data_IF_876436416277
#
_entry.id   IF_876436416277
#
_cell.length_a   1.000
_cell.length_b   1.000
_cell.length_c   1.000
_cell.angle_alpha   90.00
_cell.angle_beta   90.00
_cell.angle_gamma   90.00
#
_symmetry.space_group_name_H-M   'P 1'
#
loop_
_entity.id
_entity.type
_entity.pdbx_description
1 polymer ?
#
# COMPACT_ATOMS: atom_id res chain seq x y z
N UNK A 1 11.46 -31.15 -10.54
CA UNK A 1 11.30 -29.63 -10.62
C UNK A 1 10.06 -30.02 -12.49
N UNK A 2 8.49 -29.11 -11.79
CA UNK A 2 7.71 -29.54 -12.91
C UNK A 2 7.67 -28.38 -13.97
N UNK A 3 7.45 -29.03 -14.77
CA UNK A 3 7.51 -27.83 -16.14
C UNK A 3 5.85 -27.60 -16.07
N UNK A 4 5.52 -26.47 -15.86
CA UNK A 4 4.28 -26.27 -16.13
C UNK A 4 4.06 -25.50 -17.42
N UNK A 5 3.95 -26.51 -18.41
CA UNK A 5 3.11 -26.37 -19.66
C UNK A 5 2.21 -25.40 -19.38
N UNK A 6 2.34 -24.07 -20.22
CA UNK A 6 1.20 -22.92 -20.16
C UNK A 6 0.01 -23.48 -20.82
N UNK A 7 -1.03 -23.32 -19.81
CA UNK A 7 -2.45 -24.23 -20.46
C UNK A 7 -2.68 -23.80 -21.78
N UNK A 8 -2.65 -24.37 -23.04
CA UNK A 8 -3.38 -23.80 -24.30
C UNK A 8 -4.77 -24.50 -24.14
N UNK A 9 -5.27 -23.76 -23.40
CA UNK A 9 -6.72 -23.73 -23.35
C UNK A 9 -7.54 -22.57 -24.16
N UNK A 10 -7.00 -21.85 -24.94
CA UNK A 10 -7.55 -20.56 -25.99
C UNK A 10 -7.95 -21.02 -27.09
N UNK A 11 -8.35 -22.02 -27.76
CA UNK A 11 -9.16 -22.61 -28.99
C UNK A 11 -10.40 -22.92 -28.39
N UNK A 12 -11.09 -22.44 -28.14
CA UNK A 12 -12.51 -22.28 -27.99
C UNK A 12 -13.14 -22.27 -28.98
N UNK A 13 -14.61 -22.85 -29.44
CA UNK A 13 -15.40 -23.21 -30.31
C UNK A 13 -15.96 -21.41 -30.91
N UNK A 14 -15.39 -20.48 -30.30
CA UNK A 14 -15.69 -18.92 -30.99
C UNK A 14 -14.47 -17.85 -31.15
N UNK A 15 -13.16 -18.51 -31.46
CA UNK A 15 -12.11 -17.68 -32.12
C UNK A 15 -12.15 -17.28 -33.12
N UNK A 16 -11.67 -16.12 -34.11
CA UNK A 16 -12.03 -15.70 -35.36
C UNK A 16 -10.15 -15.55 -35.60
N UNK A 17 -10.39 -15.71 -36.83
CA UNK A 17 -9.16 -15.86 -37.68
C UNK A 17 -8.83 -14.37 -38.14
N UNK A 18 -7.58 -13.78 -37.64
CA UNK A 18 -7.10 -12.64 -38.14
C UNK A 18 -6.14 -13.21 -38.99
N UNK A 19 -5.83 -12.24 -40.36
CA UNK A 19 -4.86 -11.93 -41.21
C UNK A 19 -3.68 -11.07 -40.90
N UNK A 20 -2.71 -11.40 -40.35
CA UNK A 20 -1.85 -10.09 -40.16
C UNK A 20 -0.22 -9.80 -40.98
N UNK A 21 -0.12 -8.77 -41.25
CA UNK A 21 1.43 -8.38 -42.29
C UNK A 21 2.52 -8.10 -40.75
N UNK A 22 3.59 -8.38 -40.87
CA UNK A 22 4.44 -8.50 -39.90
C UNK A 22 5.15 -7.60 -40.58
N UNK A 23 5.91 -6.21 -39.88
CA UNK A 23 6.90 -5.91 -40.32
C UNK A 23 8.06 -6.14 -40.48
N UNK A 24 9.07 -5.93 -41.03
CA UNK A 24 10.40 -7.43 -41.53
C UNK A 24 11.48 -6.76 -40.11
N UNK A 25 11.31 -5.49 -39.99
CA UNK A 25 12.03 -5.06 -38.60
C UNK A 25 11.50 -5.97 -37.37
N UNK A 26 10.68 -6.55 -37.11
CA UNK A 26 9.79 -7.27 -35.97
C UNK A 26 10.09 -8.82 -36.19
N UNK A 27 11.09 -9.01 -36.89
CA UNK A 27 10.70 -10.76 -37.22
C UNK A 27 11.80 -11.28 -36.29
N UNK A 28 12.96 -11.00 -35.85
CA UNK A 28 13.83 -11.42 -35.39
C UNK A 28 13.77 -11.27 -33.83
N UNK A 29 13.09 -9.81 -33.47
CA UNK A 29 12.39 -9.82 -31.91
C UNK A 29 11.30 -10.56 -31.46
N UNK A 30 10.18 -11.12 -32.56
CA UNK A 30 9.41 -12.01 -32.25
C UNK A 30 9.59 -13.35 -32.45
N UNK A 31 10.86 -13.44 -33.03
CA UNK A 31 11.33 -15.28 -33.06
C UNK A 31 12.29 -15.13 -31.67
N UNK A 32 13.28 -14.50 -31.56
CA UNK A 32 13.89 -14.50 -30.07
C UNK A 32 12.78 -14.70 -29.03
N UNK A 33 11.80 -14.11 -29.11
CA UNK A 33 10.86 -13.91 -27.54
C UNK A 33 10.37 -15.07 -27.76
N UNK A 34 9.78 -15.91 -29.23
CA UNK A 34 8.91 -17.06 -29.35
C UNK A 34 10.28 -18.33 -28.91
N UNK A 35 11.03 -18.39 -29.40
CA UNK A 35 12.02 -19.25 -28.95
C UNK A 35 12.22 -19.13 -27.22
N UNK A 36 12.66 -18.18 -26.40
CA UNK A 36 12.61 -17.92 -25.09
C UNK A 36 11.55 -18.58 -24.46
N UNK A 37 9.48 -18.41 -24.88
CA UNK A 37 9.17 -18.46 -24.18
C UNK A 37 8.06 -19.50 -24.73
N UNK A 38 7.85 -20.11 -25.78
CA UNK A 38 6.93 -20.80 -26.63
C UNK A 38 8.00 -21.93 -27.32
N UNK A 39 8.69 -22.19 -26.63
CA UNK A 39 10.18 -23.10 -27.55
C UNK A 39 9.42 -24.54 -27.73
N UNK A 40 9.53 -25.18 -28.94
CA UNK A 40 9.13 -26.32 -29.12
C UNK A 40 10.10 -27.57 -29.94
N UNK A 41 11.55 -26.88 -29.47
CA UNK A 41 12.97 -27.64 -29.98
C UNK A 41 13.38 -27.20 -30.86
N UNK A 42 14.44 -27.88 -31.13
CA UNK A 42 15.18 -27.63 -32.67
C UNK A 42 15.22 -25.96 -33.06
N UNK A 43 15.23 -24.79 -31.86
CA UNK A 43 14.91 -23.68 -32.66
C UNK A 43 13.57 -23.35 -32.84
N UNK A 44 12.67 -24.23 -33.48
CA UNK A 44 11.70 -24.00 -33.21
C UNK A 44 10.71 -23.56 -32.32
N UNK A 45 9.52 -22.91 -32.24
CA UNK A 45 8.28 -22.11 -31.60
C UNK A 45 6.86 -22.07 -31.76
N UNK A 46 5.84 -21.97 -30.68
CA UNK A 46 5.05 -21.59 -31.43
C UNK A 46 4.69 -20.25 -31.83
N UNK A 47 4.23 -19.82 -33.49
CA UNK A 47 4.16 -18.36 -33.25
C UNK A 47 2.54 -18.04 -32.97
N UNK A 48 2.02 -19.24 -33.08
CA UNK A 48 0.51 -18.54 -32.50
C UNK A 48 0.68 -18.32 -30.98
N UNK A 49 1.13 -19.02 -30.07
CA UNK A 49 1.00 -18.87 -28.73
C UNK A 49 1.89 -17.61 -28.57
N UNK A 50 2.98 -17.31 -29.14
CA UNK A 50 3.99 -15.71 -29.41
C UNK A 50 3.01 -14.43 -29.54
N UNK A 51 2.29 -15.10 -30.59
CA UNK A 51 1.24 -13.53 -31.01
C UNK A 51 0.02 -12.93 -30.42
N UNK A 52 -0.26 -14.06 -29.30
CA UNK A 52 -1.14 -14.15 -28.64
C UNK A 52 -0.45 -13.33 -27.56
N UNK A 53 0.04 -13.55 -27.14
CA UNK A 53 0.91 -13.41 -25.92
C UNK A 53 1.48 -11.88 -25.61
N UNK A 54 2.46 -11.59 -26.76
CA UNK A 54 2.97 -9.89 -27.07
C UNK A 54 1.19 -9.51 -27.52
N UNK A 55 0.25 -9.90 -27.97
CA UNK A 55 -0.95 -8.90 -27.61
C UNK A 55 -1.43 -8.73 -26.74
N UNK A 56 -1.62 -9.59 -25.67
CA UNK A 56 -2.25 -9.61 -24.84
C UNK A 56 -1.29 -8.38 -23.50
N UNK A 57 -0.18 -8.54 -23.94
CA UNK A 57 1.13 -7.75 -23.15
C UNK A 57 0.57 -6.23 -23.41
N UNK A 58 0.61 -5.92 -24.69
CA UNK A 58 0.41 -4.72 -25.42
C UNK A 58 -0.98 -4.44 -25.16
N UNK A 59 -1.80 -4.53 -24.96
CA UNK A 59 -3.15 -5.07 -24.50
C UNK A 59 -3.19 -4.49 -22.98
N UNK A 60 -2.26 -4.60 -22.46
CA UNK A 60 -2.13 -3.98 -20.47
C UNK A 60 -3.36 -5.07 -20.06
N UNK A 61 -3.46 -6.04 -19.94
CA UNK A 61 -4.68 -6.94 -19.42
C UNK A 61 -4.09 -7.90 -18.03
N UNK A 62 -2.49 -7.83 -18.60
CA UNK A 62 -1.77 -8.70 -17.18
C UNK A 62 -1.32 -7.60 -16.42
N UNK A 63 -0.87 -6.42 -17.19
CA UNK A 63 -0.89 -5.00 -15.93
C UNK A 63 -1.66 -4.59 -15.03
N UNK A 64 -3.32 -4.97 -15.68
CA UNK A 64 -4.27 -3.74 -14.86
C UNK A 64 -4.68 -5.36 -14.17
N UNK A 65 -4.63 -6.64 -14.24
CA UNK A 65 -5.07 -7.38 -13.12
C UNK A 65 -4.07 -7.40 -11.94
N UNK A 66 -2.30 -7.56 -12.39
CA UNK A 66 -1.34 -7.57 -11.09
C UNK A 66 -1.65 -6.05 -10.65
N UNK A 67 -2.21 -5.14 -11.37
CA UNK A 67 -2.10 -3.59 -10.34
C UNK A 67 -3.10 -3.62 -9.38
N UNK A 68 -4.13 -4.17 -10.08
CA UNK A 68 -5.53 -4.40 -8.99
C UNK A 68 -5.31 -5.16 -7.83
N UNK A 69 -4.14 -6.50 -8.59
CA UNK A 69 -4.13 -7.06 -7.35
C UNK A 69 -2.84 -7.04 -6.47
N UNK A 70 -2.50 -6.11 -6.59
CA UNK A 70 -1.13 -4.99 -5.72
C UNK A 70 -2.16 -4.13 -4.89
N UNK A 71 -3.32 -3.06 -5.74
CA UNK A 71 -3.79 -2.37 -4.56
C UNK A 71 -4.84 -2.70 -3.76
N UNK A 72 -5.60 -4.66 -3.77
CA UNK A 72 -6.16 -4.87 -2.84
C UNK A 72 -5.33 -6.06 -2.49
N UNK A 73 -4.13 -5.87 -2.26
CA UNK A 73 -3.46 -6.92 -1.48
C UNK A 73 -2.41 -5.50 -0.25
N UNK A 74 -3.66 -4.67 0.27
CA UNK A 74 -3.97 -4.38 1.86
C UNK A 74 -2.48 -4.48 2.85
N UNK A 75 -1.27 -4.39 2.38
CA UNK A 75 0.02 -4.14 3.03
C UNK A 75 -0.03 -2.78 3.50
N UNK A 76 -0.61 -2.43 2.99
CA UNK A 76 -0.32 -0.87 3.32
C UNK A 76 -1.53 0.09 4.34
N UNK A 77 -2.45 -0.44 4.53
CA UNK A 77 -3.51 -0.14 5.45
C UNK A 77 -3.65 -0.88 6.36
N UNK A 78 -3.09 -1.82 7.09
CA UNK A 78 -2.34 -1.86 8.49
C UNK A 78 -1.37 -1.14 9.01
N UNK A 79 -0.51 -0.86 8.29
CA UNK A 79 0.95 -0.08 8.71
C UNK A 79 0.19 1.47 8.84
N UNK A 80 -0.63 1.84 8.04
CA UNK A 80 -0.95 3.11 8.16
C UNK A 80 -1.86 3.36 9.26
N UNK A 81 -2.76 2.29 9.36
CA UNK A 81 -3.92 2.65 10.84
C UNK A 81 -3.13 2.35 11.96
N UNK A 82 -1.65 1.56 11.88
CA UNK A 82 -1.28 1.70 13.04
C UNK A 82 -0.13 2.94 13.49
N UNK A 83 -0.01 3.71 12.08
CA UNK A 83 1.00 4.15 12.73
C UNK A 83 -0.38 5.94 12.54
N UNK A 84 -1.19 5.60 12.16
CA UNK A 84 -2.09 7.06 12.01
C UNK A 84 -2.75 6.54 13.98
N UNK A 85 -3.23 5.64 14.36
CA UNK A 85 -3.44 5.44 15.53
C UNK A 85 -2.74 5.80 16.59
N UNK A 86 -1.47 5.31 16.51
CA UNK A 86 -0.52 5.70 17.35
C UNK A 86 -0.36 7.14 17.62
N UNK A 87 0.20 7.50 16.45
CA UNK A 87 0.19 9.00 17.02
C UNK A 87 -1.07 9.91 17.04
N UNK A 88 -1.62 9.98 16.58
CA UNK A 88 -3.64 10.67 17.03
C UNK A 88 -3.64 10.40 18.84
N UNK A 89 -3.22 8.82 19.06
CA UNK A 89 -3.00 8.60 20.47
C UNK A 89 -2.40 9.18 21.56
N UNK A 90 -1.11 9.09 20.84
CA UNK A 90 0.39 9.99 21.87
C UNK A 90 -0.02 11.19 21.86
N UNK A 91 -0.51 11.84 20.82
CA UNK A 91 -0.40 13.63 20.65
C UNK A 91 -1.91 13.81 21.78
N UNK A 92 -3.18 13.16 21.42
CA UNK A 92 -4.34 13.54 22.42
C UNK A 92 -3.60 12.85 24.11
N UNK A 93 -3.33 12.43 24.37
CA UNK A 93 -2.56 11.54 25.65
C UNK A 93 -1.63 12.47 26.15
N UNK A 94 -0.54 12.66 25.55
CA UNK A 94 0.70 13.87 25.96
C UNK A 94 -0.08 15.64 25.75
N UNK A 95 -0.52 15.74 24.79
CA UNK A 95 -0.64 16.79 25.08
C UNK A 95 -1.88 17.64 25.92
N UNK A 96 -2.98 17.18 25.94
CA UNK A 96 -4.08 17.36 26.41
C UNK A 96 -4.29 16.77 27.91
N UNK A 97 -4.17 15.78 27.78
CA UNK A 97 -4.29 14.98 29.49
C UNK A 97 -3.78 15.59 30.49
N UNK A 98 -1.79 15.30 30.21
CA UNK A 98 -1.00 15.61 31.04
C UNK A 98 -0.68 17.06 30.97
N UNK A 99 -0.63 18.06 30.36
CA UNK A 99 -0.76 19.43 29.95
C UNK A 99 -1.86 20.14 30.78
N UNK A 100 -3.20 19.72 30.84
CA UNK A 100 -4.47 20.40 31.67
C UNK A 100 -4.30 19.78 32.92
N UNK A 101 -3.61 18.52 33.12
CA UNK A 101 -3.62 18.09 34.33
C UNK A 101 -2.98 19.17 35.54
N UNK A 102 -1.70 19.17 34.80
CA UNK A 102 -0.55 20.31 35.31
C UNK A 102 -0.94 21.62 35.22
N UNK A 103 -1.63 22.22 34.45
CA UNK A 103 -2.63 23.15 34.58
C UNK A 103 -3.64 23.51 36.15
N UNK A 104 -4.66 22.27 36.01
CA UNK A 104 -5.20 22.90 36.94
C UNK A 104 -4.43 22.13 38.90
N UNK A 105 -3.85 21.62 38.79
CA UNK A 105 -2.89 21.18 40.04
C UNK A 105 -1.94 22.69 40.18
N UNK A 106 -1.87 22.91 39.40
CA UNK A 106 -0.71 24.17 39.67
C UNK A 106 -1.83 25.43 40.13
N UNK A 107 -3.11 25.71 39.19
CA UNK A 107 -3.80 26.80 40.11
C UNK A 107 -4.37 26.43 41.24
N UNK A 108 -4.69 25.07 41.33
CA UNK A 108 -5.18 24.63 42.68
C UNK A 108 -4.57 24.92 44.08
N UNK A 109 -3.43 24.48 43.75
CA UNK A 109 -1.73 24.65 44.74
C UNK A 109 -1.97 26.59 44.42
N UNK A 110 -1.55 26.90 43.74
CA UNK A 110 -1.79 28.58 43.98
C UNK A 110 -2.90 29.17 44.82
N UNK A 111 -4.43 28.43 44.46
CA UNK A 111 -5.28 29.15 45.23
C UNK A 111 -5.06 28.56 46.92
N UNK A 112 -5.13 27.55 47.30
CA UNK A 112 -4.78 27.33 48.49
C UNK A 112 -3.52 27.79 49.14
N UNK A 113 -2.73 28.25 48.37
CA UNK A 113 -1.65 28.94 49.25
C UNK A 113 -2.42 30.16 49.67
N UNK A 114 -3.18 31.01 48.91
CA UNK A 114 -3.44 32.33 48.76
C UNK A 114 -4.74 32.53 50.03
N UNK A 115 -5.37 31.37 49.64
CA UNK A 115 -6.39 31.04 51.10
C UNK A 115 -6.04 30.87 52.34
N UNK A 116 -4.91 30.19 52.58
CA UNK A 116 -4.01 29.60 53.51
C UNK A 116 -3.27 31.51 54.26
N UNK A 117 -2.59 31.78 53.41
CA UNK A 117 -1.99 33.53 53.76
C UNK A 117 -3.08 34.15 54.16
N UNK A 118 -3.76 34.10 53.62
CA UNK A 118 -5.29 35.66 53.98
C UNK A 118 -6.22 34.88 55.41
N UNK A 119 -5.99 33.09 55.72
CA UNK A 119 -6.55 32.76 57.12
C UNK A 119 -5.33 33.41 58.19
N UNK A 120 -3.70 33.00 57.82
CA UNK A 120 -2.71 33.62 58.77
C UNK A 120 -2.85 34.94 59.06
N UNK A 121 -2.90 35.78 57.95
CA UNK A 121 -2.32 37.14 57.91
C UNK A 121 -3.89 37.90 59.19
N UNK A 122 -5.05 37.01 59.02
CA UNK A 122 -6.23 37.42 59.97
C UNK A 122 -5.93 36.97 61.51
N UNK A 123 -5.23 36.02 61.61
CA UNK A 123 -4.74 35.52 63.18
C UNK A 123 -4.04 35.89 63.75
N UNK A 124 -3.02 37.26 63.15
CA UNK A 124 -2.18 37.67 64.13
C UNK A 124 -2.96 39.01 64.67
N UNK A 125 -2.55 38.35 66.16
CA UNK A 125 -2.97 39.46 67.19
C UNK A 125 -2.19 41.30 66.66
N UNK A 126 -3.34 41.96 66.87
CA UNK A 126 -2.34 43.19 67.15
C UNK A 126 -1.79 43.51 68.43
N UNK A 127 -0.67 43.27 68.90
CA UNK A 127 0.04 43.28 70.00
C UNK A 127 0.86 45.06 69.94
N UNK A 128 0.19 45.83 70.56
CA UNK A 128 0.47 47.19 70.61
C UNK A 128 -0.92 48.12 70.85
#
# INVERSE_FOLDING_TARGET
>A
MSETKPNQTWITSKSIAIAARIPHNLYHQIEDYGKTHFAKGEGKYDKTATIIDLITKGLGLESVSQSVQQSVNQQNLEQLVQQTVTQELEKTVNQNDIQNVKQELLESVKQLVQQSGVKLAKLSPSAG
#
